data_IF_011813942366
#
_entry.id   IF_011813942366
#
_cell.length_a   1.000
_cell.length_b   1.000
_cell.length_c   1.000
_cell.angle_alpha   90.00
_cell.angle_beta   90.00
_cell.angle_gamma   90.00
#
_symmetry.space_group_name_H-M   'P 1'
#
loop_
_entity.id
_entity.type
_entity.pdbx_description
1 polymer ?
#
# COMPACT_ATOMS: atom_id res chain seq x y z
N UNK A 1 8.27 -1.57 -3.16
CA UNK A 1 7.76 -0.53 -1.87
C UNK A 1 7.46 0.54 -2.64
N UNK A 2 6.39 1.52 -2.03
CA UNK A 2 6.12 2.41 -2.26
C UNK A 2 5.42 3.20 -1.22
N UNK A 3 5.55 4.68 -1.43
CA UNK A 3 5.03 5.48 -0.44
C UNK A 3 3.67 6.63 -0.82
N UNK A 4 2.91 6.46 0.01
CA UNK A 4 2.06 7.38 -0.03
C UNK A 4 1.95 8.30 0.41
N UNK A 5 1.68 9.44 -0.21
CA UNK A 5 1.58 10.94 0.64
C UNK A 5 0.78 11.67 0.55
N UNK A 6 0.10 12.34 1.12
CA UNK A 6 -0.82 12.92 1.50
C UNK A 6 -0.47 14.48 2.42
N UNK A 7 -1.15 16.01 1.56
CA UNK A 7 -1.00 16.97 2.45
C UNK A 7 -2.22 17.70 1.97
N UNK A 8 -2.16 18.86 2.89
CA UNK A 8 -3.19 19.75 2.63
C UNK A 8 -2.75 21.46 2.19
N UNK A 9 -3.52 21.69 1.43
CA UNK A 9 -3.68 23.26 1.06
C UNK A 9 -3.96 23.76 2.15
N UNK A 10 -2.94 25.29 2.55
CA UNK A 10 -3.70 26.06 3.49
C UNK A 10 -4.46 27.26 2.79
N UNK A 11 -5.39 27.65 3.66
CA UNK A 11 -6.69 28.84 3.04
C UNK A 11 -5.91 29.64 2.47
N UNK A 12 -6.23 29.94 1.68
CA UNK A 12 -6.15 31.33 0.56
C UNK A 12 -4.69 31.17 -0.71
N UNK A 13 -4.54 29.96 -1.28
CA UNK A 13 -3.94 29.63 -2.19
C UNK A 13 -4.37 29.81 -3.42
N UNK A 14 -4.86 30.60 -3.80
CA UNK A 14 -5.52 31.29 -4.82
C UNK A 14 -4.20 31.35 -6.50
N UNK A 15 -5.02 30.68 -7.39
CA UNK A 15 -3.82 30.65 -8.50
C UNK A 15 -2.80 28.96 -8.55
N UNK A 16 -2.76 28.39 -7.08
CA UNK A 16 -2.27 27.22 -7.54
C UNK A 16 -2.56 26.38 -8.55
N UNK A 17 -1.90 25.71 -9.66
CA UNK A 17 -1.87 24.75 -10.61
C UNK A 17 -1.79 23.61 -10.26
N UNK A 18 -0.83 23.06 -9.50
CA UNK A 18 -0.53 21.95 -8.92
C UNK A 18 0.58 21.66 -8.00
N UNK A 19 1.49 20.65 -7.38
CA UNK A 19 2.67 20.59 -6.51
C UNK A 19 3.85 19.81 -7.44
N UNK A 20 4.98 20.21 -6.58
CA UNK A 20 6.31 19.16 -7.25
C UNK A 20 6.74 18.77 -5.47
N UNK A 21 6.59 17.26 -5.88
CA UNK A 21 7.41 16.91 -5.09
C UNK A 21 8.34 16.04 -5.14
N UNK A 22 9.30 16.45 -3.93
CA UNK A 22 10.67 16.17 -3.17
C UNK A 22 11.18 15.33 -2.39
N UNK A 23 12.13 14.33 -2.50
CA UNK A 23 12.83 13.21 -1.92
C UNK A 23 14.02 13.70 -1.10
N UNK A 24 14.89 13.42 -0.23
CA UNK A 24 16.34 12.84 -0.01
C UNK A 24 16.16 11.87 1.66
N UNK A 25 17.14 11.38 1.36
CA UNK A 25 17.79 10.38 2.54
C UNK A 25 18.18 10.94 3.99
N UNK A 26 18.38 12.22 3.77
CA UNK A 26 18.47 12.91 5.08
C UNK A 26 17.07 14.49 4.83
N UNK A 27 16.94 14.16 6.33
CA UNK A 27 16.06 15.73 6.93
C UNK A 27 16.45 16.97 6.37
N UNK A 28 17.84 16.97 6.35
CA UNK A 28 18.22 18.83 5.76
C UNK A 28 18.15 18.41 4.08
N UNK A 29 18.54 17.61 3.88
CA UNK A 29 18.71 17.46 2.27
C UNK A 29 19.84 17.01 1.45
N UNK A 30 20.74 16.92 0.66
CA UNK A 30 19.71 17.60 -0.24
C UNK A 30 18.29 16.89 -0.91
N UNK A 31 17.62 17.98 -1.30
CA UNK A 31 16.03 17.44 -1.30
C UNK A 31 16.78 17.57 -3.23
N UNK A 32 15.86 16.47 -4.24
CA UNK A 32 15.88 15.76 -5.44
C UNK A 32 14.12 15.36 -6.01
N UNK A 33 14.21 16.20 -7.07
CA UNK A 33 12.63 16.10 -7.55
C UNK A 33 12.10 14.42 -7.68
N UNK A 34 11.26 14.54 -7.28
CA UNK A 34 10.57 13.12 -6.80
C UNK A 34 9.44 12.48 -8.22
N UNK A 35 8.97 14.25 -8.87
CA UNK A 35 7.59 14.01 -9.14
C UNK A 35 6.49 15.69 -9.27
N UNK A 36 5.53 15.02 -9.95
CA UNK A 36 4.73 16.64 -9.56
C UNK A 36 3.07 16.21 -10.54
N UNK A 37 2.04 16.89 -8.97
CA UNK A 37 0.74 16.44 -9.11
C UNK A 37 0.33 17.75 -10.14
N UNK A 38 -0.41 17.79 -11.31
CA UNK A 38 -0.88 19.12 -12.21
C UNK A 38 -2.35 19.14 -12.11
N UNK A 39 -2.73 18.81 -10.36
CA UNK A 39 -4.13 19.02 -10.04
C UNK A 39 -3.97 20.03 -8.65
N UNK A 40 -4.42 21.01 -8.72
CA UNK A 40 -4.53 21.83 -6.96
C UNK A 40 -5.24 21.16 -5.99
N UNK A 41 -6.44 20.41 -6.56
CA UNK A 41 -7.68 19.50 -5.89
C UNK A 41 -7.00 18.00 -5.58
N UNK A 42 -5.91 17.41 -6.41
CA UNK A 42 -5.39 15.97 -6.34
C UNK A 42 -4.09 16.42 -5.06
N UNK A 43 -4.62 15.49 -3.77
CA UNK A 43 -3.90 16.10 -2.47
C UNK A 43 -2.97 14.86 -2.12
N UNK A 44 -2.64 13.94 -3.16
CA UNK A 44 -1.33 12.44 -2.79
C UNK A 44 -0.95 12.62 -3.99
N UNK A 45 0.10 11.53 -3.50
CA UNK A 45 0.99 11.66 -4.35
C UNK A 45 1.54 9.68 -4.37
N UNK A 46 1.86 9.44 -5.21
CA UNK A 46 2.38 7.87 -5.05
C UNK A 46 3.79 7.82 -5.38
N UNK A 47 4.53 7.58 -4.60
CA UNK A 47 6.50 7.02 -4.89
C UNK A 47 6.67 5.90 -5.67
N UNK A 48 6.67 5.01 -6.47
CA UNK A 48 6.99 4.24 -6.50
C UNK A 48 8.09 3.95 -7.34
N UNK A 49 9.32 4.51 -7.03
CA UNK A 49 10.58 4.40 -7.89
C UNK A 49 11.33 3.04 -6.84
N UNK A 50 11.40 2.37 -7.85
CA UNK A 50 12.47 0.87 -7.07
C UNK A 50 13.57 1.03 -6.21
N UNK A 51 13.98 2.20 -6.12
CA UNK A 51 15.08 2.96 -5.43
C UNK A 51 15.10 3.01 -4.09
N UNK A 52 13.47 3.27 -4.03
CA UNK A 52 13.25 3.37 -2.40
C UNK A 52 13.03 1.83 -1.57
N UNK A 53 13.14 0.25 -2.13
CA UNK A 53 13.06 -0.62 -1.69
C UNK A 53 14.71 -0.85 -0.82
N UNK A 54 15.59 0.29 -1.47
CA UNK A 54 16.90 -0.11 -0.81
C UNK A 54 17.48 1.26 0.23
N UNK A 55 16.36 1.97 0.54
CA UNK A 55 16.87 3.69 1.35
C UNK A 55 16.39 3.38 2.19
N UNK A 56 17.21 3.07 3.39
CA UNK A 56 16.67 3.07 4.95
C UNK A 56 15.46 3.55 5.65
N UNK A 57 15.89 4.79 4.96
CA UNK A 57 14.53 6.48 5.26
C UNK A 57 14.45 7.17 4.14
N UNK A 58 13.56 8.12 3.84
CA UNK A 58 13.02 8.70 2.88
C UNK A 58 12.38 9.87 3.66
N UNK A 59 12.58 11.31 3.40
CA UNK A 59 12.10 12.34 3.20
C UNK A 59 11.80 12.97 2.57
N UNK A 60 10.70 13.62 2.57
CA UNK A 60 9.58 14.25 1.51
C UNK A 60 9.12 15.79 1.53
N UNK A 61 9.28 16.85 0.99
CA UNK A 61 8.94 18.09 1.07
C UNK A 61 8.11 18.04 -0.23
N UNK A 62 7.07 19.19 -0.22
CA UNK A 62 6.10 19.67 -0.73
C UNK A 62 6.37 21.05 -1.37
N UNK A 63 6.13 21.51 -2.89
CA UNK A 63 6.03 22.93 -2.74
C UNK A 63 4.96 23.04 -3.99
N UNK A 64 4.10 24.40 -3.79
CA UNK A 64 3.01 24.30 -4.85
C UNK A 64 3.61 25.49 -5.75
N UNK A 65 2.91 24.92 -6.98
CA UNK A 65 3.04 25.97 -8.41
C UNK A 65 2.09 27.07 -9.11
N UNK A 66 2.28 27.90 -9.63
CA UNK A 66 1.45 28.87 -10.13
C UNK A 66 1.55 28.58 -11.86
N UNK A 67 0.42 29.19 -12.56
CA UNK A 67 0.46 28.96 -13.99
C UNK A 67 1.90 29.72 -14.56
N UNK A 68 2.21 31.04 -13.66
CA UNK A 68 3.49 31.72 -14.35
C UNK A 68 4.94 30.96 -14.09
N UNK A 69 4.81 29.56 -13.31
CA UNK A 69 5.99 28.77 -13.03
C UNK A 69 6.42 29.02 -11.17
N UNK A 70 6.12 30.12 -10.74
CA UNK A 70 6.51 30.45 -9.56
C UNK A 70 6.31 29.14 -8.41
N UNK A 71 7.12 29.42 -7.54
CA UNK A 71 6.86 28.04 -6.54
C UNK A 71 6.57 28.67 -5.16
N UNK A 72 6.44 27.92 -4.40
CA UNK A 72 6.19 28.54 -3.22
C UNK A 72 7.63 27.97 -2.31
N UNK A 73 7.94 28.29 -1.15
CA UNK A 73 8.86 27.68 -0.07
C UNK A 73 8.40 26.47 0.18
N UNK A 74 9.37 25.54 0.12
CA UNK A 74 9.21 23.72 0.49
C UNK A 74 8.11 23.56 1.81
N UNK A 75 7.64 23.06 2.02
CA UNK A 75 6.59 22.10 3.64
C UNK A 75 8.18 22.09 4.36
N UNK A 76 7.78 21.74 5.95
CA UNK A 76 8.20 21.21 6.73
C UNK A 76 8.58 19.73 5.80
N UNK A 77 9.86 19.26 6.08
CA UNK A 77 10.20 17.67 5.90
C UNK A 77 8.94 16.72 6.55
N UNK A 78 8.89 15.92 6.23
CA UNK A 78 8.29 15.01 6.49
C UNK A 78 8.89 13.06 6.33
N UNK A 79 9.32 12.81 6.68
CA UNK A 79 9.39 11.35 7.05
C UNK A 79 8.46 9.80 6.72
N UNK A 80 8.69 9.66 5.92
CA UNK A 80 8.21 8.23 4.94
C UNK A 80 8.13 7.53 6.02
N UNK A 81 7.59 6.37 6.00
CA UNK A 81 7.41 5.46 7.26
C UNK A 81 6.52 4.25 6.49
N UNK A 82 6.64 3.54 5.62
CA UNK A 82 6.44 2.32 4.72
C UNK A 82 6.25 1.46 5.52
N UNK A 83 5.64 0.10 5.19
CA UNK A 83 5.50 -0.87 5.63
C UNK A 83 6.52 -1.89 4.80
N UNK A 84 7.41 -2.74 5.22
CA UNK A 84 8.17 -3.78 4.40
C UNK A 84 7.00 -4.76 3.81
N UNK A 85 7.36 -5.00 2.52
CA UNK A 85 7.05 -5.86 1.69
C UNK A 85 6.49 -6.99 2.59
N UNK A 86 5.36 -7.00 1.82
CA UNK A 86 4.57 -8.64 2.52
C UNK A 86 5.32 -10.01 1.47
N UNK A 87 5.48 -10.45 2.44
CA UNK A 87 5.82 -12.30 1.87
C UNK A 87 4.96 -13.23 2.58
N UNK A 88 4.48 -14.30 1.55
CA UNK A 88 3.20 -15.11 1.68
C UNK A 88 3.95 -16.79 1.61
N UNK A 89 4.07 -17.24 3.13
CA UNK A 89 4.43 -18.47 3.22
C UNK A 89 3.53 -19.61 2.92
N UNK A 90 2.63 -19.80 2.36
CA UNK A 90 2.38 -20.66 2.07
C UNK A 90 0.40 -20.58 1.82
N UNK A 91 -0.20 -21.26 0.87
CA UNK A 91 0.13 -22.17 -0.15
C UNK A 91 1.33 -21.57 -0.89
N UNK A 92 1.67 -22.26 -1.35
CA UNK A 92 2.61 -22.05 -3.03
C UNK A 92 1.61 -21.73 -4.31
N UNK A 93 1.83 -20.66 -4.99
CA UNK A 93 1.18 -20.61 -6.00
C UNK A 93 0.98 -22.05 -6.95
N UNK A 94 -0.25 -21.93 -6.97
CA UNK A 94 -0.67 -23.13 -7.92
C UNK A 94 -1.24 -24.58 -7.06
N UNK A 95 -0.68 -24.44 -5.69
CA UNK A 95 -1.12 -25.49 -5.00
C UNK A 95 -2.33 -26.14 -4.94
N UNK A 96 -2.07 -27.41 -4.46
CA UNK A 96 -3.57 -28.33 -4.23
C UNK A 96 -3.56 -28.68 -2.86
N UNK A 97 -4.60 -28.37 -1.73
CA UNK A 97 -4.73 -28.20 -0.55
C UNK A 97 -5.99 -28.98 0.15
N UNK A 98 -5.64 -29.70 0.57
CA UNK A 98 -6.83 -30.78 0.85
C UNK A 98 -7.84 -30.05 1.97
N UNK A 99 -9.52 -30.04 1.89
CA UNK A 99 -10.33 -29.06 2.32
C UNK A 99 -10.36 -28.75 4.20
N UNK A 100 -10.01 -29.80 4.84
CA UNK A 100 -9.45 -30.13 6.17
C UNK A 100 -8.13 -29.20 6.81
N UNK A 101 -7.37 -28.65 5.71
CA UNK A 101 -6.45 -28.27 5.79
C UNK A 101 -5.75 -26.99 5.49
N UNK A 102 -7.30 -26.70 4.89
CA UNK A 102 -7.01 -25.28 3.98
C UNK A 102 -6.97 -23.65 4.53
N UNK A 103 -5.63 -23.77 4.65
CA UNK A 103 -5.14 -22.28 5.31
C UNK A 103 -3.86 -21.44 4.69
N UNK A 104 -4.19 -19.75 4.62
CA UNK A 104 -2.91 -19.12 4.35
C UNK A 104 -2.17 -18.93 5.13
N UNK A 105 -1.01 -18.21 5.14
CA UNK A 105 0.14 -17.77 5.83
C UNK A 105 0.73 -17.09 4.94
N UNK A 106 1.57 -15.98 5.65
CA UNK A 106 2.10 -14.55 5.57
C UNK A 106 3.23 -14.19 6.72
N UNK A 107 4.27 -13.89 6.14
CA UNK A 107 5.49 -13.27 7.27
C UNK A 107 4.75 -11.93 7.95
N UNK A 108 5.01 -11.75 9.52
CA UNK A 108 4.55 -10.59 10.23
C UNK A 108 5.21 -9.73 9.07
N UNK A 109 4.71 -8.57 9.08
CA UNK A 109 5.19 -7.10 8.79
C UNK A 109 5.41 -6.13 9.94
N UNK A 110 6.88 -5.67 9.48
CA UNK A 110 7.36 -4.88 10.82
C UNK A 110 6.80 -3.39 10.64
N UNK A 111 5.77 -2.79 11.59
CA UNK A 111 4.92 -1.57 11.85
C UNK A 111 3.63 -1.80 11.42
N UNK A 112 2.95 -3.24 10.62
CA UNK A 112 1.85 -3.29 10.67
C UNK A 112 0.76 -3.76 11.64
N UNK A 113 -0.42 -3.16 11.68
CA UNK A 113 -0.92 -3.17 12.94
C UNK A 113 -2.82 -4.13 12.39
N UNK A 114 -2.85 -3.84 11.14
CA UNK A 114 -3.95 -4.83 10.55
C UNK A 114 -3.29 -5.68 9.14
N UNK A 115 -3.84 -6.86 9.01
CA UNK A 115 -3.83 -7.38 7.60
C UNK A 115 -5.00 -7.79 7.41
N UNK A 116 -5.22 -7.88 5.91
CA UNK A 116 -6.81 -7.81 4.98
C UNK A 116 -6.51 -9.06 4.14
N UNK A 117 -7.37 -10.19 4.47
CA UNK A 117 -6.93 -11.39 3.19
C UNK A 117 -8.18 -11.14 2.29
N UNK A 118 -7.55 -11.22 1.03
CA UNK A 118 -8.69 -10.80 0.17
C UNK A 118 -9.37 -12.69 -0.46
N UNK A 119 -9.77 -12.80 -1.13
CA UNK A 119 -10.47 -14.22 -1.86
C UNK A 119 -11.27 -14.34 -3.21
N UNK A 120 -10.60 -14.74 -3.75
CA UNK A 120 -11.75 -14.81 -5.56
C UNK A 120 -11.89 -16.00 -5.70
N UNK A 121 -12.78 -16.43 -6.89
CA UNK A 121 -13.53 -17.70 -6.87
C UNK A 121 -13.15 -17.48 -8.52
N UNK A 122 -12.96 -18.91 -8.83
CA UNK A 122 -12.20 -19.34 -9.99
C UNK A 122 -12.03 -18.39 -11.01
N UNK A 123 -11.24 -17.11 -10.78
CA UNK A 123 -10.29 -16.33 -11.83
C UNK A 123 -9.52 -15.32 -10.95
N UNK A 124 -8.52 -14.82 -11.58
CA UNK A 124 -7.73 -14.14 -10.89
C UNK A 124 -8.61 -12.67 -11.01
N UNK A 125 -8.50 -11.82 -10.14
CA UNK A 125 -9.17 -10.80 -10.17
C UNK A 125 -8.73 -9.62 -11.47
N UNK A 126 -9.57 -9.46 -11.58
CA UNK A 126 -10.25 -8.28 -12.48
C UNK A 126 -10.90 -7.29 -12.35
N UNK A 127 -10.92 -5.67 -13.05
CA UNK A 127 -11.54 -4.94 -12.28
C UNK A 127 -13.11 -5.15 -12.43
N UNK A 128 -13.79 -4.96 -11.31
CA UNK A 128 -14.99 -5.03 -10.74
C UNK A 128 -15.41 -6.02 -10.04
N UNK A 129 -14.40 -7.26 -10.11
CA UNK A 129 -15.06 -8.47 -9.49
C UNK A 129 -14.73 -7.86 -7.69
N UNK A 130 -15.92 -8.78 -7.10
CA UNK A 130 -16.19 -8.87 -5.76
C UNK A 130 -15.18 -9.99 -5.10
N UNK A 131 -14.74 -9.63 -3.77
CA UNK A 131 -14.49 -11.00 -3.13
C UNK A 131 -15.53 -11.82 -2.51
N UNK A 132 -14.86 -13.11 -2.70
CA UNK A 132 -16.47 -14.58 -2.28
C UNK A 132 -17.20 -13.79 -0.75
N UNK A 133 -16.15 -13.27 0.19
CA UNK A 133 -16.32 -12.53 1.44
C UNK A 133 -15.72 -11.39 1.88
N UNK A 134 -16.80 -9.95 2.00
CA UNK A 134 -16.32 -8.97 3.12
C UNK A 134 -14.73 -9.51 3.70
N UNK A 135 -13.72 -8.89 3.50
CA UNK A 135 -12.66 -9.45 4.10
C UNK A 135 -12.44 -8.98 5.40
N UNK A 136 -11.89 -10.00 5.88
CA UNK A 136 -11.89 -10.27 7.22
C UNK A 136 -10.43 -8.97 7.75
N UNK A 137 -10.59 -8.24 8.43
CA UNK A 137 -9.53 -7.84 9.44
C UNK A 137 -8.86 -7.88 10.64
N UNK A 138 -7.39 -8.46 10.11
CA UNK A 138 -6.96 -9.55 11.39
C UNK A 138 -6.50 -8.39 11.93
N UNK A 139 -6.03 -8.38 13.47
CA UNK A 139 -5.16 -7.61 14.13
C UNK A 139 -4.19 -8.49 15.30
N UNK A 140 -3.62 -7.74 16.61
CA UNK A 140 -2.74 -8.85 17.41
C UNK A 140 -1.96 -10.07 16.60
N UNK A 141 -1.20 -9.30 16.03
CA UNK A 141 -0.16 -9.94 14.98
C UNK A 141 -0.12 -11.65 13.79
N UNK A 142 -1.92 -11.55 14.29
CA UNK A 142 -1.94 -12.71 13.13
C UNK A 142 -1.27 -12.97 11.77
N UNK A 143 -0.86 -14.41 11.88
CA UNK A 143 0.05 -14.23 10.14
C UNK A 143 -0.48 -15.90 9.81
N UNK A 144 -1.94 -16.00 9.64
CA UNK A 144 -2.54 -17.00 9.49
C UNK A 144 -4.53 -17.12 9.20
N UNK A 145 -4.37 -17.53 8.34
CA UNK A 145 -6.10 -17.36 7.95
C UNK A 145 -6.94 -19.19 7.27
N UNK A 146 -7.56 -19.35 8.23
CA UNK A 146 -8.60 -20.57 7.40
C UNK A 146 -9.74 -20.60 6.22
N UNK A 147 -9.28 -21.37 5.35
CA UNK A 147 -10.55 -21.35 4.08
C UNK A 147 -10.96 -22.78 4.54
N UNK A 148 -11.21 -23.58 5.59
CA UNK A 148 -11.35 -24.63 5.40
C UNK A 148 -13.19 -24.70 5.55
N UNK A 149 -13.91 -23.86 5.49
CA UNK A 149 -15.13 -23.36 5.36
C UNK A 149 -15.61 -23.36 3.77
N UNK A 150 -14.60 -23.30 2.82
CA UNK A 150 -14.78 -22.75 1.29
C UNK A 150 -15.59 -24.27 1.36
N UNK A 151 -16.07 -24.63 -0.01
CA UNK A 151 -16.11 -25.70 -1.07
C UNK A 151 -14.96 -25.68 -1.71
N UNK A 152 -15.28 -27.24 -2.17
CA UNK A 152 -13.67 -27.62 -3.86
C UNK A 152 -14.30 -26.84 -4.36
N UNK A 153 -12.71 -25.99 -4.78
CA UNK A 153 -12.72 -25.13 -6.00
C UNK A 153 -11.57 -24.20 -5.95
N UNK A 154 -10.87 -23.77 -7.36
CA UNK A 154 -9.85 -22.97 -7.63
C UNK A 154 -10.40 -21.69 -7.28
N UNK A 155 -9.23 -21.22 -6.07
CA UNK A 155 -8.91 -19.58 -5.59
C UNK A 155 -8.05 -18.77 -5.73
N UNK A 156 -8.38 -17.32 -5.82
CA UNK A 156 -7.16 -16.77 -5.87
C UNK A 156 -7.37 -15.81 -4.47
N UNK A 157 -5.94 -15.99 -3.65
CA UNK A 157 -6.14 -15.18 -3.01
C UNK A 157 -4.39 -14.39 -2.39
N UNK A 158 -5.20 -12.91 -2.21
CA UNK A 158 -3.53 -12.32 -1.34
C UNK A 158 -3.93 -11.73 0.16
N UNK A 159 -2.80 -11.16 0.28
CA UNK A 159 -3.06 -10.21 2.00
C UNK A 159 -2.22 -8.53 1.43
N UNK A 160 -3.13 -8.24 2.51
CA UNK A 160 -2.76 -6.83 2.80
C UNK A 160 -2.18 -6.23 4.29
N UNK A 161 -0.71 -5.85 4.32
CA UNK A 161 -0.78 -5.29 5.36
C UNK A 161 -1.08 -3.86 5.77
N UNK A 162 -1.37 -3.14 6.35
CA UNK A 162 -1.77 -1.74 6.96
C UNK A 162 -1.41 -1.21 8.51
N UNK A 163 -0.57 -0.23 8.59
CA UNK A 163 -0.05 0.44 9.41
C UNK A 163 -1.45 1.04 10.59
N UNK A 164 -3.23 0.79 10.23
CA UNK A 164 -3.46 1.00 11.38
C UNK A 164 -4.48 -0.03 11.69
N UNK A 165 -5.40 0.02 12.70
CA UNK A 165 -6.55 -1.27 12.63
C UNK A 165 -7.58 -1.19 11.90
N UNK A 166 -7.67 -0.29 11.08
CA UNK A 166 -9.24 0.13 10.37
C UNK A 166 -8.19 0.54 8.83
N UNK A 167 -8.11 -0.63 7.88
CA UNK A 167 -7.78 0.43 6.60
C UNK A 167 -7.98 1.43 5.57
N UNK A 168 -8.99 2.04 5.95
CA UNK A 168 -9.95 3.18 5.61
C UNK A 168 -9.11 3.94 6.08
N UNK A 169 -8.15 4.10 6.81
CA UNK A 169 -7.37 5.34 7.27
C UNK A 169 -5.95 5.27 7.48
N UNK A 170 -5.59 4.28 7.19
CA UNK A 170 -3.80 4.14 6.92
C UNK A 170 -3.03 5.23 5.95
N UNK A 171 -2.14 4.98 6.74
CA UNK A 171 -1.06 5.95 5.61
C UNK A 171 -0.01 4.76 5.09
N UNK A 172 0.05 3.39 5.32
CA UNK A 172 0.86 3.26 4.85
C UNK A 172 0.45 1.50 4.67
N UNK A 173 0.41 0.99 3.57
CA UNK A 173 -0.16 0.01 3.11
C UNK A 173 1.06 -1.05 2.35
N UNK A 174 0.92 -2.59 2.38
CA UNK A 174 1.82 -3.66 1.27
C UNK A 174 0.91 -4.42 1.24
N UNK A 175 1.52 -4.71 0.11
CA UNK A 175 0.25 -5.50 -0.83
C UNK A 175 0.99 -6.96 -1.40
N UNK A 176 0.72 -8.31 -1.31
CA UNK A 176 1.31 -9.69 -1.89
C UNK A 176 0.77 -9.25 -3.40
N UNK A 177 1.56 -10.37 -3.64
CA UNK A 177 0.80 -10.87 -4.68
C UNK A 177 -0.30 -11.57 -4.89
N UNK A 178 -1.22 -12.07 -5.89
CA UNK A 178 -2.16 -12.95 -5.88
C UNK A 178 -1.31 -13.97 -6.47
N UNK A 179 -2.38 -14.76 -5.62
CA UNK A 179 -1.93 -16.48 -5.44
C UNK A 179 -3.01 -17.25 -5.63
N UNK A 180 -2.88 -18.36 -6.79
CA UNK A 180 -3.94 -19.79 -7.01
C UNK A 180 -3.57 -20.80 -5.91
N UNK A 181 -5.11 -20.91 -5.48
CA UNK A 181 -5.07 -22.01 -4.82
C UNK A 181 -6.40 -23.12 -5.44
N UNK A 182 -6.07 -24.91 -5.36
CA UNK A 182 -7.09 -25.64 -4.81
C UNK A 182 -7.61 -26.02 -4.28
N UNK A 183 -9.03 -26.25 -3.43
CA UNK A 183 -8.96 -27.11 -1.98
C UNK A 183 -9.92 -28.45 -2.67
N UNK A 184 -9.14 -29.38 -2.30
CA UNK A 184 -10.07 -30.59 -2.63
C UNK A 184 -11.13 -31.49 -1.11
#
# INVERSE_FOLDING_TARGET
>A
MENDLYWAVLDGDVGVRGFHIYRATDKEGPYTYAGSVNDPYLLFFFDSDPKLQILPRTYYVVTSFAANGKTSSPSRPFQAEPLSQIETTGPADGATIPKAGAQVTWNAVEGAKSYLVTIFYNAPPSFNMLPIRTPAVYTNGQTSESFADLPPGNYWWSVSAYNTTDPNWATAASYSAYRKVTIE
#
